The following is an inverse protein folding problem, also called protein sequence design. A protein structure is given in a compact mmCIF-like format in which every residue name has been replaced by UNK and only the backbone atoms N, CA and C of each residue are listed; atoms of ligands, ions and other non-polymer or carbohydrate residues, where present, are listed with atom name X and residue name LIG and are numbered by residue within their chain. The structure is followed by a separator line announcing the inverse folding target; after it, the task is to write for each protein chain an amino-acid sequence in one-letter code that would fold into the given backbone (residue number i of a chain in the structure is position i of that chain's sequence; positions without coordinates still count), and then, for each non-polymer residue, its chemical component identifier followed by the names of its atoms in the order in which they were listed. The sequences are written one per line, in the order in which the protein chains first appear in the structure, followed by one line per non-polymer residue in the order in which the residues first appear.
data_IF_059156676280
#
_entry.id   IF_059156676280
#
_cell.length_a   1.000
_cell.length_b   1.000
_cell.length_c   1.000
_cell.angle_alpha   90.00
_cell.angle_beta   90.00
_cell.angle_gamma   90.00
#
_symmetry.space_group_name_H-M   'P 1'
#
loop_
_entity.id
_entity.type
_entity.pdbx_description
1 polymer ?
#
# COMPACT_ATOMS: atom_id res chain seq x y z
N UNK A 1 3.57 -3.86 -13.53
CA UNK A 1 3.35 -2.69 -14.21
C UNK A 1 2.05 -1.77 -14.21
N UNK A 2 0.41 -3.01 -14.27
CA UNK A 2 -0.96 -2.35 -13.81
C UNK A 2 -0.99 -2.01 -12.19
N UNK A 3 -0.72 -2.69 -11.46
CA UNK A 3 -0.32 -2.88 -10.02
C UNK A 3 0.17 -1.04 -9.78
N UNK A 4 0.44 -0.28 -10.28
CA UNK A 4 1.14 0.60 -10.08
C UNK A 4 0.20 1.65 -10.65
N UNK A 5 -0.25 1.61 -11.36
CA UNK A 5 -1.79 2.20 -12.02
C UNK A 5 -2.69 2.58 -11.30
N UNK A 6 -3.39 3.95 -11.06
CA UNK A 6 -4.51 4.18 -10.27
C UNK A 6 -5.90 3.85 -11.35
N UNK A 7 -6.50 2.69 -11.28
CA UNK A 7 -7.70 2.22 -12.19
C UNK A 7 -8.84 3.33 -12.03
N UNK A 8 -8.84 3.85 -10.28
CA UNK A 8 -10.33 5.01 -10.63
C UNK A 8 -9.92 6.30 -11.40
N UNK A 9 -8.41 6.41 -11.75
CA UNK A 9 -7.71 7.83 -12.73
C UNK A 9 -7.55 7.39 -13.82
N UNK A 10 -7.45 5.94 -14.33
CA UNK A 10 -7.73 5.97 -15.50
C UNK A 10 -8.96 5.51 -16.15
N UNK A 11 -10.21 5.14 -15.49
CA UNK A 11 -11.42 4.91 -16.23
C UNK A 11 -11.56 6.06 -15.67
N UNK A 12 -11.66 7.45 -15.17
CA UNK A 12 -12.06 8.61 -15.42
C UNK A 12 -11.55 9.27 -16.48
N UNK A 13 -10.29 9.08 -16.36
CA UNK A 13 -9.56 9.72 -18.10
C UNK A 13 -10.08 8.93 -18.93
N UNK A 14 -10.47 7.45 -19.03
CA UNK A 14 -10.88 7.49 -20.44
C UNK A 14 -12.70 7.36 -20.38
N UNK A 15 -13.06 7.32 -19.28
CA UNK A 15 -15.03 7.98 -19.22
C UNK A 15 -14.83 9.75 -19.86
N UNK A 16 -13.63 10.24 -19.01
CA UNK A 16 -14.01 11.85 -19.69
C UNK A 16 -14.04 12.38 -20.88
N UNK A 17 -12.76 11.09 -21.46
CA UNK A 17 -12.61 11.46 -22.75
C UNK A 17 -13.56 11.03 -24.14
N UNK A 18 -14.90 10.13 -23.46
CA UNK A 18 -15.57 9.09 -24.53
C UNK A 18 -16.86 10.00 -24.00
N UNK A 19 -16.73 10.76 -22.66
CA UNK A 19 -17.75 11.24 -22.89
C UNK A 19 -17.61 12.91 -23.16
N UNK A 20 -16.55 13.67 -24.06
CA UNK A 20 -16.48 15.09 -24.16
C UNK A 20 -16.66 14.50 -25.67
N UNK A 21 -15.92 12.99 -26.43
CA UNK A 21 -16.23 12.97 -27.45
C UNK A 21 -17.32 12.90 -28.12
N UNK A 22 -18.41 12.12 -27.50
CA UNK A 22 -20.14 12.09 -27.70
C UNK A 22 -19.89 13.50 -27.25
N UNK A 23 -20.25 14.04 -26.22
CA UNK A 23 -20.28 15.80 -26.41
C UNK A 23 -19.90 16.61 -27.66
N UNK A 24 -19.36 16.31 -28.49
CA UNK A 24 -18.45 16.85 -29.44
C UNK A 24 -19.18 16.63 -30.99
N UNK A 25 -19.41 15.48 -30.75
CA UNK A 25 -20.51 14.66 -31.68
C UNK A 25 -21.78 15.05 -31.54
N UNK A 26 -22.41 15.06 -30.69
CA UNK A 26 -23.83 16.00 -30.57
C UNK A 26 -23.53 17.62 -31.03
N UNK A 27 -22.72 17.94 -30.39
CA UNK A 27 -22.84 19.85 -31.52
C UNK A 27 -22.69 19.90 -33.25
N UNK A 28 -21.81 18.02 -33.62
CA UNK A 28 -21.51 17.89 -34.75
C UNK A 28 -22.55 16.96 -35.45
N UNK A 29 -24.24 16.53 -35.08
CA UNK A 29 -24.96 16.00 -35.51
C UNK A 29 -24.37 14.64 -35.69
N UNK A 30 -23.51 13.61 -34.74
CA UNK A 30 -23.24 12.33 -35.58
C UNK A 30 -23.65 12.14 -34.21
N UNK A 31 -25.39 11.36 -34.33
CA UNK A 31 -26.21 10.73 -33.28
C UNK A 31 -25.67 9.17 -32.82
N UNK A 32 -25.00 8.47 -33.52
CA UNK A 32 -24.66 7.05 -33.34
C UNK A 32 -23.20 7.60 -32.36
N UNK A 33 -22.51 8.71 -33.05
CA UNK A 33 -21.13 8.64 -31.92
C UNK A 33 -21.45 8.98 -30.47
N UNK A 34 -22.42 10.02 -30.64
CA UNK A 34 -22.62 10.83 -29.18
C UNK A 34 -23.92 9.78 -28.33
N UNK A 35 -24.47 9.53 -28.69
CA UNK A 35 -25.33 8.12 -28.09
C UNK A 35 -24.18 7.47 -27.70
N UNK A 36 -23.10 6.39 -28.13
CA UNK A 36 -21.89 5.60 -27.85
C UNK A 36 -21.07 6.13 -26.99
N UNK A 37 -20.79 7.68 -27.01
CA UNK A 37 -20.07 8.75 -26.04
C UNK A 37 -20.70 8.77 -24.62
N UNK A 38 -22.09 8.71 -24.50
CA UNK A 38 -22.61 9.18 -23.46
C UNK A 38 -23.03 7.51 -22.92
N UNK A 39 -23.10 6.92 -23.36
CA UNK A 39 -23.68 5.46 -22.82
C UNK A 39 -22.36 4.80 -22.17
N UNK A 40 -21.46 5.19 -22.79
CA UNK A 40 -20.47 4.41 -22.05
C UNK A 40 -19.61 5.43 -21.42
N UNK A 41 -19.46 6.54 -22.12
CA UNK A 41 -18.56 7.43 -21.50
C UNK A 41 -19.03 7.99 -19.84
N UNK A 42 -20.21 8.50 -19.74
CA UNK A 42 -20.34 8.85 -17.86
C UNK A 42 -20.54 7.83 -17.15
N UNK A 43 -20.33 6.47 -17.36
CA UNK A 43 -20.74 5.63 -16.35
C UNK A 43 -19.34 4.96 -16.24
N UNK A 44 -18.77 4.83 -17.19
CA UNK A 44 -16.90 4.41 -17.23
C UNK A 44 -16.71 5.76 -16.40
N UNK A 45 -16.72 7.39 -16.25
CA UNK A 45 -16.20 8.48 -15.52
C UNK A 45 -16.79 8.35 -14.11
N UNK A 46 -18.14 8.13 -14.03
CA UNK A 46 -18.53 7.63 -12.65
C UNK A 46 -17.96 6.62 -12.13
N UNK A 47 -17.80 5.32 -12.53
CA UNK A 47 -17.07 4.16 -11.81
C UNK A 47 -15.45 4.76 -11.65
N UNK A 48 -15.08 5.40 -12.16
CA UNK A 48 -13.83 6.49 -12.01
C UNK A 48 -13.93 7.43 -10.96
N UNK A 49 -14.96 7.87 -10.97
CA UNK A 49 -14.94 9.04 -9.30
C UNK A 49 -15.24 8.27 -8.05
N UNK A 50 -15.59 7.23 -8.25
CA UNK A 50 -16.00 6.20 -7.42
C UNK A 50 -15.08 5.64 -6.84
N UNK A 51 -13.91 4.72 -7.53
CA UNK A 51 -12.77 4.31 -7.15
C UNK A 51 -12.27 5.25 -6.55
N UNK A 52 -11.53 6.46 -7.68
CA UNK A 52 -11.32 7.40 -6.83
C UNK A 52 -11.19 8.25 -5.60
N UNK A 53 -12.41 7.92 -5.19
CA UNK A 53 -12.76 8.17 -3.95
C UNK A 53 -12.71 6.90 -2.87
N UNK A 54 -12.54 5.94 -3.12
CA UNK A 54 -11.97 5.05 -2.07
C UNK A 54 -10.59 4.34 -2.07
N UNK A 55 -10.19 5.11 -3.19
CA UNK A 55 -8.43 4.67 -3.53
C UNK A 55 -7.43 5.02 -2.17
N UNK A 56 -6.74 3.90 -1.73
CA UNK A 56 -5.58 3.89 -0.69
C UNK A 56 -4.36 3.89 -1.76
N UNK A 57 -3.31 4.34 -1.49
CA UNK A 57 -1.86 4.71 -2.49
C UNK A 57 -1.48 3.79 -1.91
N UNK A 58 -0.42 3.52 -3.05
CA UNK A 58 0.79 2.30 -2.55
C UNK A 58 1.42 3.32 -2.01
N UNK A 59 1.94 2.62 -1.12
CA UNK A 59 3.40 3.11 0.58
C UNK A 59 4.38 3.36 -0.46
N UNK A 60 5.03 4.17 -0.47
CA UNK A 60 6.41 4.84 -1.49
C UNK A 60 7.62 4.50 -0.84
N UNK A 61 8.91 3.96 -0.64
CA UNK A 61 10.02 4.00 -0.31
C UNK A 61 10.79 5.16 0.28
N UNK A 62 10.89 4.91 1.77
CA UNK A 62 11.52 6.20 1.97
C UNK A 62 13.07 6.34 1.61
N UNK A 63 13.65 5.38 1.04
CA UNK A 63 15.32 5.25 0.72
C UNK A 63 14.97 4.25 -0.85
N UNK A 64 15.68 4.69 -1.90
CA UNK A 64 15.84 3.83 -2.96
C UNK A 64 16.47 2.79 -2.38
N UNK A 65 16.15 1.28 -2.91
CA UNK A 65 16.50 -0.08 -2.72
C UNK A 65 17.89 -0.31 -3.52
N UNK A 66 18.87 -0.37 -2.88
CA UNK A 66 20.05 -1.06 -3.83
C UNK A 66 20.08 -2.36 -4.49
N UNK A 67 21.08 -1.77 -5.66
CA UNK A 67 21.19 -3.91 -6.40
C UNK A 67 21.55 -4.38 -5.42
N UNK A 68 22.41 -4.47 -4.41
CA UNK A 68 23.03 -5.66 -3.02
C UNK A 68 22.09 -5.97 -2.85
N UNK A 69 20.71 -4.97 -1.78
CA UNK A 69 19.68 -5.25 -1.37
C UNK A 69 18.58 -5.86 -1.97
N UNK A 70 18.27 -5.79 -3.06
CA UNK A 70 17.68 -6.46 -4.39
C UNK A 70 18.29 -7.79 -4.82
N UNK A 71 19.04 -8.25 -4.71
CA UNK A 71 20.18 -9.43 -4.83
C UNK A 71 19.84 -10.59 -3.51
N UNK A 72 19.95 -9.67 -2.11
CA UNK A 72 19.71 -10.28 -1.05
C UNK A 72 18.17 -10.63 -0.58
N UNK A 73 17.17 -9.89 -1.56
CA UNK A 73 15.59 -9.97 -1.24
C UNK A 73 15.32 -11.23 -1.79
N UNK A 74 16.02 -11.44 -3.54
CA UNK A 74 15.59 -12.64 -4.26
C UNK A 74 15.93 -14.05 -3.41
N UNK A 75 17.26 -14.03 -2.89
CA UNK A 75 17.68 -15.14 -1.80
C UNK A 75 17.06 -14.90 -0.85
N UNK A 76 16.45 -14.43 0.27
CA UNK A 76 16.25 -14.70 1.80
C UNK A 76 14.76 -14.09 1.96
N UNK A 77 13.99 -13.32 0.74
CA UNK A 77 12.68 -12.72 1.60
C UNK A 77 11.95 -13.81 1.87
N UNK A 78 11.19 -14.16 3.05
CA UNK A 78 9.94 -14.64 2.99
C UNK A 78 8.88 -14.49 2.50
N UNK A 79 7.78 -15.71 2.26
CA UNK A 79 6.78 -15.04 1.85
C UNK A 79 5.93 -14.09 1.99
N UNK A 80 5.99 -13.81 3.17
CA UNK A 80 5.13 -12.77 4.26
C UNK A 80 5.76 -11.39 3.67
N UNK A 81 7.01 -11.00 3.86
CA UNK A 81 7.87 -9.80 3.53
C UNK A 81 7.67 -9.61 1.79
N UNK A 82 7.68 -10.89 1.32
CA UNK A 82 7.54 -10.63 -0.36
C UNK A 82 5.66 -10.07 -0.58
N UNK A 83 4.98 -10.98 -0.28
CA UNK A 83 3.13 -10.52 0.38
C UNK A 83 3.19 -9.11 0.75
N UNK A 84 3.40 -8.84 1.47
CA UNK A 84 3.38 -7.35 2.32
C UNK A 84 3.69 -6.18 1.49
N UNK A 85 5.08 -6.32 0.62
CA UNK A 85 5.71 -5.38 0.02
C UNK A 85 4.59 -5.21 -1.02
N UNK A 86 4.13 -6.52 -2.08
CA UNK A 86 3.48 -6.63 -2.83
C UNK A 86 2.03 -5.80 -2.86
N UNK A 87 1.54 -6.07 -1.43
CA UNK A 87 0.40 -5.45 -0.87
C UNK A 87 0.26 -4.22 -0.59
N UNK A 88 0.81 -3.25 0.12
CA UNK A 88 1.23 -2.26 -0.06
C UNK A 88 1.54 -1.29 -0.65
N UNK A 89 2.70 -1.67 -1.49
CA UNK A 89 2.89 -0.61 -2.78
C UNK A 89 2.11 -0.67 -4.02
N UNK A 90 0.87 -1.47 -3.86
CA UNK A 90 0.00 -1.09 -5.09
C UNK A 90 -1.08 -0.10 -4.65
N UNK A 91 -1.93 0.12 -6.20
CA UNK A 91 -3.06 0.85 -5.16
C UNK A 91 -4.18 -0.29 -4.79
N UNK A 92 -4.67 -0.20 -3.75
CA UNK A 92 -6.10 -0.50 -3.32
C UNK A 92 -7.28 -0.03 -3.40
N UNK A 93 -8.42 -0.55 -3.19
CA UNK A 93 -10.05 0.15 -3.26
C UNK A 93 -10.70 0.15 -1.97
N UNK A 94 -11.33 0.44 -1.24
CA UNK A 94 -12.26 0.42 -0.30
C UNK A 94 -11.69 -0.42 1.13
N UNK A 95 -10.31 0.41 1.07
CA UNK A 95 -9.48 0.17 2.07
C UNK A 95 -9.24 1.52 3.31
N UNK A 96 -9.29 1.25 3.64
CA UNK A 96 -9.14 2.67 5.11
C UNK A 96 -7.57 3.19 4.75
N UNK A 97 -6.70 2.12 5.36
CA UNK A 97 -5.19 1.76 5.78
C UNK A 97 -4.49 0.25 5.40
N UNK A 98 -2.88 0.68 4.91
CA UNK A 98 -2.66 -0.51 4.47
C UNK A 98 -2.62 -1.22 6.24
N UNK A 99 -2.35 -2.93 6.13
CA UNK A 99 -2.26 -3.48 7.13
C UNK A 99 -3.29 -3.32 8.23
N UNK A 100 -4.57 -2.67 7.90
CA UNK A 100 -5.38 -2.73 8.68
C UNK A 100 -5.85 -3.68 9.62
N UNK A 101 -6.28 -4.79 8.57
CA UNK A 101 -6.47 -6.22 9.28
C UNK A 101 -5.42 -6.66 10.40
N UNK A 102 -4.34 -6.39 9.74
CA UNK A 102 -3.21 -6.71 10.96
C UNK A 102 -2.68 -6.02 12.01
N UNK A 103 -3.00 -4.63 11.94
CA UNK A 103 -3.27 -3.77 13.10
C UNK A 103 -3.98 -3.94 14.31
N UNK A 104 -5.58 -4.34 13.16
CA UNK A 104 -6.82 -4.77 14.19
C UNK A 104 -6.42 -5.86 14.69
N UNK A 105 -6.15 -7.26 14.04
CA UNK A 105 -5.30 -8.44 14.68
C UNK A 105 -4.31 -8.44 16.07
N UNK A 106 -3.36 -7.18 15.92
CA UNK A 106 -2.54 -7.15 16.70
C UNK A 106 -2.86 -6.29 17.86
N UNK A 107 -4.29 -5.47 18.19
CA UNK A 107 -4.65 -4.76 19.00
C UNK A 107 -4.14 -2.93 18.81
N UNK A 108 -3.65 -2.96 17.74
CA UNK A 108 -2.82 -2.04 17.51
C UNK A 108 -3.76 -0.86 16.71
N UNK A 109 -5.33 -0.77 16.34
CA UNK A 109 -6.11 -0.45 15.73
C UNK A 109 -7.50 -0.24 16.70
N UNK A 110 -7.49 0.40 17.92
CA UNK A 110 -8.58 0.57 19.17
C UNK A 110 -9.60 1.24 17.77
N UNK A 111 -9.33 2.29 17.54
CA UNK A 111 -10.51 3.21 16.39
C UNK A 111 -9.45 4.05 15.22
N UNK A 112 -10.51 3.72 14.50
CA UNK A 112 -9.89 4.23 12.89
C UNK A 112 -9.11 5.44 13.11
N UNK A 113 -9.11 6.46 14.36
CA UNK A 113 -8.50 7.67 14.43
C UNK A 113 -6.96 7.17 15.18
N UNK A 114 -6.90 6.40 15.61
CA UNK A 114 -5.54 5.87 16.45
C UNK A 114 -5.06 4.69 15.90
N UNK A 115 -5.47 4.50 14.98
CA UNK A 115 -4.69 3.53 14.19
C UNK A 115 -3.81 4.60 13.61
N UNK A 116 -2.32 3.59 13.60
CA UNK A 116 -1.25 3.61 12.94
C UNK A 116 -1.16 3.79 11.72
N UNK A 117 -0.85 4.49 10.72
CA UNK A 117 -0.45 4.90 9.39
C UNK A 117 0.33 4.53 8.93
N UNK A 118 1.18 3.32 8.06
CA UNK A 118 2.10 3.12 7.28
C UNK A 118 2.70 4.13 5.91
N UNK A 119 3.39 5.18 6.71
CA UNK A 119 3.42 6.24 5.39
C UNK A 119 4.84 6.08 4.36
N UNK A 120 5.94 5.19 4.95
CA UNK A 120 6.89 4.59 3.94
C UNK A 120 7.34 3.14 4.36
N UNK A 121 8.32 2.48 3.34
CA UNK A 121 8.73 1.19 3.60
C UNK A 121 10.44 1.51 3.47
N UNK A 122 11.66 0.92 3.84
CA UNK A 122 12.71 0.35 3.54
C UNK A 122 12.87 -0.79 2.72
N UNK A 123 13.98 -1.13 2.62
CA UNK A 123 15.15 -2.51 2.64
C UNK A 123 16.01 -2.42 2.82
N UNK A 124 16.44 -3.25 3.75
CA UNK A 124 17.85 -3.12 4.60
C UNK A 124 18.50 -4.22 4.89
N UNK A 125 19.66 -4.22 4.43
CA UNK A 125 20.63 -5.55 4.96
C UNK A 125 21.43 -5.70 6.73
N UNK A 126 20.97 -6.04 7.51
CA UNK A 126 21.51 -6.13 8.63
C UNK A 126 23.21 -6.35 8.52
N UNK A 127 23.88 -5.92 9.55
CA UNK A 127 25.48 -6.18 10.13
C UNK A 127 25.44 -7.62 9.53
N UNK A 128 24.45 -8.48 9.67
CA UNK A 128 24.95 -10.14 9.85
C UNK A 128 24.56 -10.78 8.13
N UNK A 129 23.92 -9.83 7.20
CA UNK A 129 23.73 -9.65 6.11
C UNK A 129 22.13 -10.58 5.95
N UNK A 130 21.58 -10.08 7.24
CA UNK A 130 20.01 -10.96 6.64
C UNK A 130 18.75 -9.10 5.95
N UNK A 131 18.18 -10.33 5.23
CA UNK A 131 17.36 -9.38 4.54
C UNK A 131 16.31 -8.99 5.68
N UNK A 132 16.13 -7.35 5.19
CA UNK A 132 15.39 -6.81 6.49
C UNK A 132 14.35 -5.53 5.76
N UNK A 133 13.02 -6.17 5.73
CA UNK A 133 12.01 -4.95 5.27
C UNK A 133 11.51 -4.30 6.78
N UNK A 134 11.95 -2.83 6.73
CA UNK A 134 11.08 -1.67 8.08
C UNK A 134 10.14 -0.99 6.74
N UNK A 135 9.00 -1.15 8.08
CA UNK A 135 7.63 -0.42 7.77
C UNK A 135 7.91 0.70 8.79
N UNK A 136 7.86 2.11 8.43
CA UNK A 136 7.72 3.24 8.37
C UNK A 136 6.46 4.18 9.13
N UNK A 137 5.88 3.80 10.67
CA UNK A 137 4.35 3.80 10.87
C UNK A 137 4.48 5.53 11.88
N UNK A 138 3.60 6.45 11.43
CA UNK A 138 3.33 7.20 11.63
C UNK A 138 1.98 7.03 12.91
N UNK A 139 2.26 7.21 14.18
CA UNK A 139 1.75 6.10 15.28
C UNK A 139 1.37 7.11 16.44
N UNK A 140 0.95 8.19 16.55
CA UNK A 140 1.02 9.55 17.54
C UNK A 140 0.57 8.95 18.77
N UNK A 141 -0.82 8.61 18.41
CA UNK A 141 -1.79 8.18 19.71
C UNK A 141 -1.55 6.60 19.86
N UNK A 142 -0.57 5.77 19.28
CA UNK A 142 -0.45 4.39 20.32
C UNK A 142 1.60 4.67 20.59
N UNK A 143 1.33 4.56 21.77
CA UNK A 143 2.73 4.43 22.90
C UNK A 143 3.67 3.19 22.25
N UNK A 144 4.71 3.76 21.94
CA UNK A 144 5.61 2.81 21.77
C UNK A 144 5.96 1.91 22.77
N UNK A 145 5.84 1.26 24.25
CA UNK A 145 5.90 0.74 24.89
C UNK A 145 4.62 -0.45 24.80
N UNK A 146 3.42 0.09 23.98
CA UNK A 146 2.10 -0.69 23.45
C UNK A 146 2.49 -1.49 21.89
N UNK A 147 3.64 -1.15 21.63
CA UNK A 147 4.15 -2.04 19.72
C UNK A 147 4.84 -2.59 20.48
N UNK A 148 5.74 -2.68 22.00
CA UNK A 148 6.77 -3.54 22.64
C UNK A 148 6.01 -4.34 22.78
N UNK A 149 5.26 -4.54 23.54
CA UNK A 149 4.29 -5.29 24.04
C UNK A 149 3.62 -6.50 23.07
N UNK A 150 3.32 -5.95 21.37
CA UNK A 150 2.84 -6.79 21.03
C UNK A 150 4.19 -7.63 19.75
N UNK A 151 5.44 -6.81 20.23
CA UNK A 151 6.51 -7.91 19.11
C UNK A 151 6.30 -9.55 19.10
N UNK A 152 6.10 -10.03 20.13
CA UNK A 152 5.99 -11.58 19.91
C UNK A 152 4.92 -12.43 19.49
N UNK A 153 3.58 -11.44 19.65
CA UNK A 153 2.36 -11.68 18.90
C UNK A 153 2.48 -11.33 16.92
N UNK A 154 3.38 -9.98 16.50
CA UNK A 154 4.00 -9.83 15.54
C UNK A 154 4.82 -10.79 14.75
N UNK A 155 5.59 -11.72 15.71
CA UNK A 155 6.56 -12.62 15.32
C UNK A 155 5.62 -13.62 14.70
N UNK A 156 4.96 -14.42 15.46
CA UNK A 156 3.75 -15.27 15.13
C UNK A 156 2.72 -14.89 14.31
N UNK A 157 2.23 -13.76 14.21
CA UNK A 157 1.42 -13.31 12.91
C UNK A 157 1.84 -13.21 11.28
N UNK A 158 3.68 -12.82 11.38
CA UNK A 158 4.01 -12.73 10.35
C UNK A 158 4.62 -14.14 9.69
N UNK A 159 4.86 -14.97 10.68
CA UNK A 159 4.77 -15.94 10.56
C UNK A 159 6.30 -16.24 10.49
N UNK A 160 6.30 -18.20 10.29
CA UNK A 160 7.91 -18.44 10.88
C UNK A 160 8.74 -17.81 9.54
N UNK A 161 10.25 -18.42 10.01
CA UNK A 161 11.35 -17.20 9.57
C UNK A 161 11.43 -15.73 9.42
N UNK A 162 10.69 -15.14 10.52
CA UNK A 162 10.67 -13.43 10.64
C UNK A 162 10.90 -13.27 12.41
N UNK A 163 12.07 -12.05 12.14
CA UNK A 163 12.53 -11.92 13.68
C UNK A 163 11.63 -10.15 13.53
N UNK A 164 11.11 -9.75 14.46
CA UNK A 164 10.59 -8.39 14.59
C UNK A 164 11.06 -8.01 15.15
N UNK A 165 12.17 -6.28 15.06
CA UNK A 165 12.69 -5.44 15.88
C UNK A 165 11.77 -4.28 15.78
N UNK A 166 12.10 -3.33 16.92
CA UNK A 166 10.56 -2.02 17.00
C UNK A 166 11.96 -0.82 17.43
N UNK A 167 11.90 0.29 16.90
CA UNK A 167 12.52 1.37 16.85
C UNK A 167 11.82 2.24 17.26
N UNK A 168 11.96 3.58 17.79
CA UNK A 168 11.46 4.58 17.59
C UNK A 168 12.34 5.79 17.59
N UNK A 169 12.54 6.24 16.38
CA UNK A 169 13.24 7.04 15.77
C UNK A 169 13.01 8.67 16.91
N UNK A 170 12.01 9.00 16.75
CA UNK A 170 11.11 10.40 17.11
C UNK A 170 9.74 10.02 17.88
N UNK A 171 9.57 11.00 18.89
CA UNK A 171 8.00 10.69 19.16
C UNK A 171 6.91 10.71 18.38
N UNK A 172 5.88 9.54 18.17
CA UNK A 172 4.78 9.28 17.29
C UNK A 172 5.09 8.73 16.15
N UNK A 173 6.50 8.16 16.09
CA UNK A 173 7.12 7.02 15.02
C UNK A 173 7.49 6.04 15.72
N UNK A 174 7.17 5.13 14.94
CA UNK A 174 7.29 3.45 14.96
C UNK A 174 7.98 2.91 14.05
N UNK A 175 8.85 2.37 13.99
CA UNK A 175 9.97 1.33 12.95
C UNK A 175 9.63 -0.15 13.57
N UNK A 176 8.79 -0.62 12.25
CA UNK A 176 8.66 -2.27 12.21
C UNK A 176 9.54 -2.74 11.52
N UNK A 177 10.45 -3.43 12.03
CA UNK A 177 11.99 -3.94 10.87
C UNK A 177 11.34 -5.62 11.23
N UNK A 178 10.86 -6.41 10.17
CA UNK A 178 10.70 -7.87 9.72
C UNK A 178 12.18 -7.98 9.09
N UNK A 179 12.67 -8.77 9.97
CA UNK A 179 13.96 -9.16 9.67
C UNK A 179 14.42 -10.49 9.33
N UNK A 180 14.53 -11.07 7.94
CA UNK A 180 14.50 -12.60 7.70
C UNK A 180 15.21 -13.24 8.44
N UNK A 181 14.83 -14.89 8.91
CA UNK A 181 15.62 -15.32 9.43
C UNK A 181 15.81 -16.95 8.61
N UNK A 182 15.35 -16.88 7.11
CA UNK A 182 15.76 -17.64 6.49
C UNK A 182 17.43 -17.75 6.43
N UNK A 183 18.04 -18.81 6.96
CA UNK A 183 19.44 -19.50 6.74
C UNK A 183 19.77 -19.38 5.33
N UNK A 184 20.57 -18.38 5.02
CA UNK A 184 21.58 -18.72 3.41
C UNK A 184 22.31 -19.84 3.43
#
# INVERSE_FOLDING_TARGET
MLRQISLGTLALWVGSILTLGGLAAYFADYATLNLAGFFYGIPVALIGLALKTAELKPVPFSQPTTPEVLAIRERQSTATQTQILQDVTRYRYGQEAHLDEALSFLGLSPTAKERPVLESLREEVTDKGEYTLVMEFDSPLISFDRWQEKREKMEKFFGPDVRVELKQPEEGYVEVALISTVNG
#
